data_IF_320422757708
#
_entry.id   IF_320422757708
#
_cell.length_a   1.000
_cell.length_b   1.000
_cell.length_c   1.000
_cell.angle_alpha   90.00
_cell.angle_beta   90.00
_cell.angle_gamma   90.00
#
_symmetry.space_group_name_H-M   'P 1'
#
loop_
_entity.id
_entity.type
_entity.pdbx_description
1 polymer ?
#
# COMPACT_ATOMS: atom_id res chain seq x y z
N UNK A 1 21.40 56.61 -10.84
CA UNK A 1 21.40 56.73 -12.30
C UNK A 1 22.21 56.09 -12.84
N UNK A 2 22.40 54.60 -12.84
CA UNK A 2 21.24 53.73 -12.99
C UNK A 2 22.23 52.96 -14.85
N UNK A 3 22.84 52.12 -14.65
CA UNK A 3 23.16 51.09 -15.18
C UNK A 3 23.82 49.89 -15.02
N UNK A 4 23.48 49.26 -13.45
CA UNK A 4 23.52 47.59 -13.44
C UNK A 4 22.22 47.50 -14.33
N UNK A 5 22.94 46.64 -15.51
CA UNK A 5 21.48 46.12 -15.86
C UNK A 5 21.89 45.36 -17.19
N UNK A 6 23.35 45.00 -17.34
CA UNK A 6 23.81 43.93 -18.66
C UNK A 6 24.72 42.59 -17.94
N UNK A 7 24.39 42.05 -16.79
CA UNK A 7 24.90 40.57 -16.60
C UNK A 7 24.13 39.83 -16.30
N UNK A 8 22.98 39.89 -16.34
CA UNK A 8 21.79 38.76 -16.40
C UNK A 8 20.97 38.01 -17.67
N UNK A 9 22.13 37.54 -18.37
CA UNK A 9 21.22 37.20 -19.41
C UNK A 9 22.50 35.98 -20.23
N UNK A 10 22.67 34.91 -19.52
CA UNK A 10 22.94 33.71 -19.63
C UNK A 10 22.32 32.30 -19.20
N UNK A 11 21.16 32.49 -18.77
CA UNK A 11 20.20 31.19 -18.14
C UNK A 11 19.82 31.11 -19.20
N UNK A 12 19.57 29.50 -19.37
CA UNK A 12 19.15 28.68 -20.69
C UNK A 12 19.88 27.80 -21.28
N UNK A 13 20.33 26.42 -20.50
CA UNK A 13 20.34 24.84 -20.98
C UNK A 13 19.23 24.60 -20.07
N UNK A 14 18.33 24.70 -19.46
CA UNK A 14 17.54 23.68 -19.19
C UNK A 14 17.41 22.27 -19.48
N UNK A 15 18.60 21.44 -19.34
CA UNK A 15 18.55 20.38 -19.46
C UNK A 15 17.03 19.57 -18.87
N UNK A 16 16.15 19.27 -19.68
CA UNK A 16 15.09 18.85 -19.89
C UNK A 16 15.21 17.74 -18.94
N UNK A 17 14.83 17.04 -17.80
CA UNK A 17 14.86 15.83 -17.33
C UNK A 17 13.68 15.46 -17.62
N UNK A 18 13.63 14.49 -18.65
CA UNK A 18 12.50 13.40 -19.30
C UNK A 18 12.44 12.65 -17.92
N UNK A 19 11.93 12.64 -17.02
CA UNK A 19 11.58 11.90 -15.74
C UNK A 19 10.52 11.13 -16.01
N UNK A 20 10.73 10.07 -16.30
CA UNK A 20 9.52 8.96 -15.80
C UNK A 20 8.82 8.77 -14.60
N UNK A 21 8.70 10.29 -14.11
CA UNK A 21 7.80 10.34 -13.29
C UNK A 21 6.57 9.98 -13.04
N UNK A 22 6.35 8.77 -12.85
CA UNK A 22 5.23 8.20 -12.47
C UNK A 22 4.39 9.35 -11.26
N UNK A 23 3.99 10.30 -11.56
CA UNK A 23 3.03 11.40 -10.87
C UNK A 23 1.98 10.60 -10.37
N UNK A 24 2.07 10.43 -8.94
CA UNK A 24 0.65 10.01 -8.27
C UNK A 24 -0.66 10.51 -8.91
N UNK A 25 -1.50 9.36 -9.81
CA UNK A 25 -2.40 10.11 -10.53
C UNK A 25 -3.36 10.84 -9.08
N UNK A 26 -3.71 11.80 -9.27
CA UNK A 26 -4.58 12.42 -8.32
C UNK A 26 -5.68 11.64 -8.13
N UNK A 27 -5.64 10.66 -6.38
CA UNK A 27 -6.35 9.47 -6.41
C UNK A 27 -7.87 10.37 -5.67
N UNK A 28 -8.18 10.61 -6.40
CA UNK A 28 -9.93 11.45 -6.52
C UNK A 28 -10.74 10.26 -6.21
N UNK A 29 -10.99 9.22 -5.35
CA UNK A 29 -11.81 8.50 -5.56
C UNK A 29 -12.13 7.29 -6.97
N UNK A 30 -10.49 7.22 -7.17
CA UNK A 30 -10.77 5.64 -8.04
C UNK A 30 -10.43 4.73 -7.26
N UNK A 31 -11.23 3.56 -7.65
CA UNK A 31 -11.55 2.08 -7.55
C UNK A 31 -11.20 1.25 -8.86
N UNK A 32 -9.52 0.26 -8.60
CA UNK A 32 -8.90 -0.36 -9.28
C UNK A 32 -7.76 -0.13 -9.75
N UNK A 33 -7.33 0.95 -9.31
CA UNK A 33 -5.81 1.43 -9.50
C UNK A 33 -4.46 0.30 -9.44
N UNK A 34 -3.91 0.30 -10.53
CA UNK A 34 -2.57 -0.79 -10.55
C UNK A 34 -1.13 0.07 -9.96
N UNK A 35 -0.61 -0.27 -8.58
CA UNK A 35 0.87 0.20 -8.01
C UNK A 35 1.65 -0.85 -8.32
N UNK A 36 2.32 -1.12 -9.19
CA UNK A 36 3.41 -2.17 -9.43
C UNK A 36 3.00 -3.51 -9.67
N UNK A 37 2.96 -4.38 -9.09
CA UNK A 37 1.93 -5.53 -9.14
C UNK A 37 0.73 -5.99 -8.27
N UNK A 38 0.74 -5.07 -7.20
CA UNK A 38 -0.59 -4.69 -6.48
C UNK A 38 -1.97 -4.21 -7.12
N UNK A 39 -3.26 -3.80 -6.28
CA UNK A 39 -4.52 -3.16 -7.11
C UNK A 39 -5.14 -2.87 -5.70
N UNK A 40 -4.98 -1.17 -5.66
CA UNK A 40 -5.88 -0.80 -5.02
C UNK A 40 -7.19 -0.93 -5.60
N UNK A 41 -8.44 -1.60 -5.12
CA UNK A 41 -9.52 -1.90 -5.14
C UNK A 41 -10.54 -1.05 -5.17
N UNK A 42 -10.59 -0.48 -4.01
CA UNK A 42 -11.36 1.20 -3.54
C UNK A 42 -10.30 2.03 -2.66
N UNK A 43 -10.72 3.70 -2.93
CA UNK A 43 -9.43 4.39 -1.88
C UNK A 43 -11.22 5.12 -1.90
N UNK A 44 -11.88 5.58 -0.31
CA UNK A 44 -12.68 6.75 0.13
C UNK A 44 -12.13 7.97 0.37
N UNK A 45 -10.78 7.53 0.73
CA UNK A 45 -9.76 8.80 0.88
C UNK A 45 -9.40 9.62 -0.36
N UNK A 46 -8.92 11.15 -0.31
CA UNK A 46 -8.10 11.29 -1.34
C UNK A 46 -6.80 11.18 -0.55
N UNK A 47 -6.33 10.50 0.89
CA UNK A 47 -5.12 10.04 1.15
C UNK A 47 -5.05 8.81 1.31
N UNK A 48 -3.97 8.04 1.24
CA UNK A 48 -3.77 6.50 1.25
C UNK A 48 -3.97 6.41 3.00
N UNK A 49 -4.75 5.77 3.29
CA UNK A 49 -4.95 5.62 5.24
C UNK A 49 -5.47 3.87 5.23
N UNK A 50 -5.73 3.25 6.52
CA UNK A 50 -5.89 1.99 6.91
C UNK A 50 -7.42 1.84 6.17
N UNK A 51 -7.52 0.10 6.23
CA UNK A 51 -8.82 0.25 5.97
C UNK A 51 -10.10 0.28 7.08
N UNK A 52 -11.56 0.92 6.43
CA UNK A 52 -11.65 0.74 5.21
C UNK A 52 -11.26 1.80 4.39
N UNK A 53 -10.92 2.74 4.82
CA UNK A 53 -10.80 3.65 4.04
C UNK A 53 -10.09 3.46 2.55
N UNK A 54 -9.01 2.36 2.71
CA UNK A 54 -8.06 1.79 1.61
C UNK A 54 -8.83 0.33 1.52
N UNK A 55 -8.98 -0.69 0.48
CA UNK A 55 -8.69 -1.59 -0.05
C UNK A 55 -7.51 -2.12 -1.16
N UNK A 56 -6.18 -2.73 -0.54
CA UNK A 56 -5.36 -2.98 -0.85
C UNK A 56 -5.29 -4.39 -1.55
N UNK A 57 -4.47 -4.95 -2.00
CA UNK A 57 -4.89 -6.59 -2.43
C UNK A 57 -3.50 -7.05 -3.29
N UNK A 58 -2.46 -7.44 -2.72
CA UNK A 58 -1.33 -7.68 -3.42
C UNK A 58 -1.39 -8.75 -4.36
N UNK A 59 -0.08 -9.01 -5.18
CA UNK A 59 0.14 -10.18 -6.11
C UNK A 59 -0.41 -11.92 -5.88
N UNK A 60 -0.28 -12.19 -4.40
CA UNK A 60 -1.11 -13.43 -3.87
C UNK A 60 -2.06 -13.56 -3.55
N UNK A 61 -3.20 -12.80 -4.44
CA UNK A 61 -4.18 -12.82 -4.20
C UNK A 61 -4.71 -14.62 -3.79
N UNK A 62 -4.47 -15.50 -4.65
CA UNK A 62 -4.37 -16.85 -4.58
C UNK A 62 -4.15 -17.43 -3.72
N UNK A 63 -3.48 -17.09 -2.41
CA UNK A 63 -2.88 -17.75 -1.44
C UNK A 63 -3.75 -17.13 -0.31
N UNK A 64 -3.70 -15.51 -0.47
CA UNK A 64 -5.32 -15.22 0.31
C UNK A 64 -6.61 -16.16 -0.04
N UNK A 65 -6.88 -16.21 -1.14
CA UNK A 65 -8.22 -16.90 -1.04
C UNK A 65 -8.01 -18.60 -0.55
N UNK A 66 -6.73 -19.20 -0.47
CA UNK A 66 -6.51 -20.38 0.49
C UNK A 66 -6.87 -20.00 1.68
N UNK A 67 -6.37 -18.78 2.23
CA UNK A 67 -6.18 -18.31 3.56
C UNK A 67 -7.83 -18.41 4.04
N UNK A 68 -8.92 -17.77 3.49
CA UNK A 68 -10.19 -18.02 3.39
C UNK A 68 -10.93 -18.79 3.66
N UNK A 69 -10.43 -20.08 2.43
CA UNK A 69 -11.01 -21.32 2.38
C UNK A 69 -11.10 -22.20 3.56
N UNK A 70 -9.80 -22.27 4.15
CA UNK A 70 -8.74 -22.93 5.40
C UNK A 70 -9.63 -22.52 6.57
N UNK A 71 -10.26 -21.03 6.58
CA UNK A 71 -10.80 -20.86 7.83
C UNK A 71 -12.15 -20.99 8.00
N UNK A 72 -12.85 -20.79 6.26
CA UNK A 72 -14.46 -20.76 6.58
C UNK A 72 -15.15 -22.11 5.92
N UNK A 73 -13.96 -22.90 5.54
CA UNK A 73 -14.37 -23.84 4.82
C UNK A 73 -14.90 -25.10 5.69
N UNK A 74 -14.15 -25.47 6.57
CA UNK A 74 -14.38 -26.22 7.80
C UNK A 74 -15.64 -26.27 8.46
N UNK A 75 -16.02 -24.77 9.03
CA UNK A 75 -17.31 -24.27 9.34
C UNK A 75 -18.30 -24.47 8.58
N UNK A 76 -18.13 -24.67 7.16
CA UNK A 76 -19.58 -25.35 6.52
C UNK A 76 -19.84 -26.64 6.95
N UNK A 77 -18.84 -27.49 7.18
CA UNK A 77 -19.11 -29.29 7.67
C UNK A 77 -19.92 -28.83 8.78
N UNK A 78 -18.85 -28.08 10.24
CA UNK A 78 -19.64 -28.11 11.05
C UNK A 78 -21.22 -27.62 11.49
N UNK A 79 -21.80 -27.27 10.26
CA UNK A 79 -22.63 -26.33 10.47
C UNK A 79 -24.13 -27.94 9.46
N UNK A 80 -23.98 -28.55 8.86
CA UNK A 80 -24.42 -29.83 8.58
C UNK A 80 -24.87 -30.75 9.78
N UNK A 81 -24.27 -30.66 10.78
CA UNK A 81 -23.91 -31.52 11.98
C UNK A 81 -25.14 -31.43 12.58
N UNK A 82 -25.91 -32.47 13.67
CA UNK A 82 -26.23 -32.33 14.53
C UNK A 82 -25.61 -31.63 16.19
N UNK A 83 -24.56 -30.48 15.77
CA UNK A 83 -23.94 -30.37 17.11
C UNK A 83 -24.77 -29.42 17.95
N UNK A 84 -25.03 -29.12 19.46
CA UNK A 84 -25.09 -28.05 20.17
C UNK A 84 -24.94 -26.48 20.06
N UNK A 85 -26.38 -25.87 19.90
CA UNK A 85 -26.71 -24.48 19.41
C UNK A 85 -25.67 -23.19 19.69
N UNK A 86 -24.97 -23.70 20.98
CA UNK A 86 -24.13 -22.63 22.39
C UNK A 86 -22.73 -23.04 21.29
N UNK A 87 -22.22 -24.50 20.74
CA UNK A 87 -21.32 -24.78 20.34
C UNK A 87 -21.65 -23.82 18.48
N UNK A 88 -22.55 -24.10 17.90
CA UNK A 88 -22.58 -23.53 16.31
C UNK A 88 -22.36 -22.18 16.77
N UNK A 89 -22.88 -21.79 17.75
CA UNK A 89 -22.78 -19.96 17.91
C UNK A 89 -21.36 -19.45 18.11
N UNK A 90 -20.46 -20.00 18.90
CA UNK A 90 -19.74 -19.74 19.43
C UNK A 90 -18.21 -19.90 18.05
N UNK A 91 -18.35 -21.41 17.55
CA UNK A 91 -17.76 -21.49 16.09
C UNK A 91 -18.05 -20.13 15.57
N UNK A 92 -19.41 -20.04 14.63
CA UNK A 92 -19.72 -19.03 14.22
C UNK A 92 -19.08 -17.74 14.61
N UNK A 93 -18.91 -17.03 15.58
CA UNK A 93 -18.41 -15.90 15.87
C UNK A 93 -17.27 -16.18 16.14
N UNK A 94 -16.46 -16.85 16.39
CA UNK A 94 -15.18 -17.17 16.29
C UNK A 94 -14.41 -17.00 15.23
N UNK A 95 -15.35 -17.72 13.78
CA UNK A 95 -14.65 -17.39 12.14
C UNK A 95 -15.43 -16.44 11.74
N UNK A 96 -16.21 -15.74 12.35
CA UNK A 96 -16.88 -14.22 11.84
C UNK A 96 -15.41 -13.42 12.27
N UNK A 97 -14.39 -13.49 13.68
CA UNK A 97 -13.91 -12.39 14.07
C UNK A 97 -12.56 -12.80 13.58
N UNK A 98 -12.36 -13.72 13.69
CA UNK A 98 -11.00 -14.77 12.50
C UNK A 98 -10.91 -13.79 10.99
N UNK A 99 -12.11 -14.09 10.28
CA UNK A 99 -12.19 -13.56 9.07
C UNK A 99 -12.30 -11.92 8.89
N UNK A 100 -12.82 -11.61 9.71
CA UNK A 100 -12.75 -10.12 9.59
C UNK A 100 -11.26 -9.60 10.05
N UNK A 101 -10.62 -10.04 11.17
CA UNK A 101 -9.19 -9.59 11.61
C UNK A 101 -8.45 -9.60 10.02
N UNK A 102 -8.43 -10.80 9.80
CA UNK A 102 -7.40 -11.68 9.03
C UNK A 102 -7.74 -10.49 7.79
N UNK A 103 -9.07 -10.24 7.16
CA UNK A 103 -9.50 -9.06 5.94
C UNK A 103 -8.94 -7.48 6.85
N UNK A 104 -8.53 -7.23 7.47
CA UNK A 104 -8.44 -5.87 8.59
C UNK A 104 -6.72 -6.35 7.91
N UNK A 105 -5.86 -7.26 8.38
CA UNK A 105 -4.77 -7.13 7.86
C UNK A 105 -4.50 -7.36 6.43
N UNK A 106 -5.27 -8.03 5.51
CA UNK A 106 -4.73 -8.55 4.36
C UNK A 106 -5.11 -7.43 3.43
N UNK A 107 -6.02 -6.61 3.52
CA UNK A 107 -6.65 -5.72 2.54
C UNK A 107 -6.23 -4.13 3.01
N UNK A 108 -5.43 -3.94 4.45
CA UNK A 108 -5.08 -2.56 4.65
C UNK A 108 -3.66 -2.15 3.03
N UNK A 109 -3.65 -1.01 3.79
CA UNK A 109 -2.31 -0.34 2.94
C UNK A 109 -1.05 -0.66 3.95
N UNK A 110 -0.22 -1.77 3.31
CA UNK A 110 1.23 -1.48 4.43
C UNK A 110 1.90 -0.46 4.73
N UNK A 111 1.85 0.56 4.65
CA UNK A 111 2.25 1.87 3.79
C UNK A 111 3.05 2.08 2.58
N UNK A 112 2.65 1.76 1.27
CA UNK A 112 3.26 1.77 0.37
C UNK A 112 3.84 3.74 0.05
N UNK A 113 5.01 3.67 -0.60
CA UNK A 113 5.76 4.56 -0.49
C UNK A 113 5.09 5.30 -2.34
N UNK A 114 4.09 6.57 -1.77
CA UNK A 114 4.19 7.37 -3.31
C UNK A 114 4.81 8.24 -3.27
N UNK A 115 5.38 8.96 -4.58
CA UNK A 115 5.72 10.50 -4.98
C UNK A 115 4.49 11.19 -5.05
N UNK A 116 3.86 12.03 -3.80
CA UNK A 116 2.94 13.11 -4.30
C UNK A 116 3.68 14.06 -3.57
N UNK A 117 3.83 15.02 -5.06
CA UNK A 117 4.25 16.24 -4.26
C UNK A 117 4.05 17.44 -3.30
N UNK A 118 2.91 17.35 -3.17
CA UNK A 118 2.23 17.82 -1.86
C UNK A 118 2.65 17.39 -0.53
N UNK A 119 2.97 15.60 -0.86
CA UNK A 119 3.29 15.18 0.35
C UNK A 119 4.62 15.18 0.65
N UNK A 120 5.45 15.30 -0.52
CA UNK A 120 6.77 15.62 0.27
C UNK A 120 7.30 16.96 0.13
N UNK A 121 6.51 17.88 0.05
CA UNK A 121 6.38 19.18 1.09
C UNK A 121 6.20 18.60 2.59
N UNK A 122 5.58 17.93 2.93
CA UNK A 122 5.00 17.63 3.75
C UNK A 122 6.31 16.97 4.92
N UNK A 123 6.84 16.32 4.30
CA UNK A 123 8.12 15.22 4.69
C UNK A 123 8.98 15.76 4.26
N UNK A 124 9.06 16.86 3.96
CA UNK A 124 10.31 17.75 3.34
C UNK A 124 11.51 17.12 4.27
N UNK A 125 12.02 16.95 5.32
CA UNK A 125 13.01 16.51 6.28
C UNK A 125 13.18 15.13 6.44
N UNK A 126 12.44 14.18 5.68
CA UNK A 126 12.90 12.62 6.08
C UNK A 126 13.31 12.82 4.19
N UNK A 127 12.52 13.41 3.79
CA UNK A 127 12.79 13.14 2.08
C UNK A 127 14.31 13.69 1.64
N UNK A 128 14.56 14.72 2.09
CA UNK A 128 16.17 15.24 1.72
C UNK A 128 17.52 14.57 2.32
N UNK A 129 17.03 13.58 3.25
CA UNK A 129 18.11 12.44 3.10
C UNK A 129 17.69 11.04 2.40
N UNK A 130 16.70 11.08 1.84
CA UNK A 130 16.05 9.76 1.22
C UNK A 130 17.05 8.89 -0.01
N UNK A 131 16.91 7.60 -0.10
CA UNK A 131 17.75 7.21 -1.03
C UNK A 131 16.33 7.00 -2.24
N UNK A 132 17.21 6.93 -3.55
CA UNK A 132 16.79 6.74 -4.19
C UNK A 132 16.64 5.07 -4.88
N UNK A 133 15.05 4.71 -5.13
CA UNK A 133 15.02 3.06 -4.77
C UNK A 133 15.16 3.04 -7.11
N UNK A 134 16.50 1.98 -7.35
CA UNK A 134 16.42 1.44 -8.49
C UNK A 134 15.29 1.27 -9.16
N UNK A 135 14.72 0.28 -8.69
CA UNK A 135 13.44 -0.42 -9.57
C UNK A 135 12.12 0.60 -9.73
N UNK A 136 11.62 1.18 -8.19
CA UNK A 136 10.36 2.46 -8.67
C UNK A 136 10.93 3.75 -9.42
N UNK A 137 11.96 3.97 -9.31
CA UNK A 137 12.79 5.39 -9.60
C UNK A 137 12.00 6.57 -8.37
N UNK A 138 11.27 5.90 -7.29
CA UNK A 138 11.39 7.02 -6.60
C UNK A 138 12.23 6.92 -5.09
N UNK A 139 12.29 8.47 -5.05
CA UNK A 139 13.03 8.66 -3.04
C UNK A 139 12.23 8.34 -2.39
N UNK A 140 12.72 7.37 -1.90
CA UNK A 140 12.05 6.11 -0.72
C UNK A 140 12.64 7.05 0.72
N UNK A 141 11.83 7.45 1.91
CA UNK A 141 12.24 7.31 3.58
C UNK A 141 13.85 6.62 3.66
N UNK A 142 14.37 6.61 4.33
CA UNK A 142 15.76 5.68 4.88
C UNK A 142 14.59 4.40 5.41
N UNK A 143 14.15 4.67 6.23
CA UNK A 143 13.39 3.08 6.64
C UNK A 143 12.22 2.65 5.70
N UNK A 144 11.99 3.18 4.42
CA UNK A 144 11.49 2.04 3.33
C UNK A 144 11.93 1.09 3.16
N UNK A 145 11.39 -0.05 2.16
CA UNK A 145 12.82 -0.94 1.43
C UNK A 145 11.16 -1.02 0.20
N UNK A 146 12.42 -1.69 -0.64
CA UNK A 146 11.63 -2.33 -2.15
C UNK A 146 11.04 -3.76 -1.75
N UNK A 147 9.89 -4.15 -2.04
CA UNK A 147 9.26 -5.22 -2.28
C UNK A 147 9.85 -5.87 -3.87
N UNK A 148 10.45 -6.89 -4.02
CA UNK A 148 10.47 -7.68 -5.62
C UNK A 148 9.16 -8.28 -5.99
N UNK A 149 8.18 -9.03 -4.88
CA UNK A 149 7.14 -9.61 -5.30
C UNK A 149 6.19 -8.26 -5.45
N UNK A 150 5.89 -7.37 -5.07
CA UNK A 150 5.11 -6.86 -5.09
C UNK A 150 5.41 -5.56 -6.32
N UNK A 151 6.45 -5.00 -6.13
CA UNK A 151 7.09 -4.43 -6.90
C UNK A 151 7.00 -2.83 -6.52
N UNK A 152 6.77 -2.47 -5.60
CA UNK A 152 6.73 -1.46 -4.37
C UNK A 152 7.33 -0.94 -3.80
N UNK A 153 7.98 0.23 -3.26
CA UNK A 153 8.63 0.76 -2.06
C UNK A 153 7.33 0.57 -1.27
N UNK A 154 7.61 -0.09 0.45
CA UNK A 154 6.79 0.05 1.58
C UNK A 154 7.96 0.64 2.71
N UNK A 155 7.31 1.62 3.91
CA UNK A 155 7.78 2.03 4.77
C UNK A 155 7.86 1.24 5.89
N UNK A 156 9.14 0.83 6.55
CA UNK A 156 9.14 0.13 7.58
C UNK A 156 9.06 -1.35 7.12
N UNK A 157 8.81 -2.10 5.79
CA UNK A 157 8.90 -3.19 5.32
C UNK A 157 9.27 -4.13 6.26
N UNK A 158 8.48 -4.73 6.92
CA UNK A 158 8.71 -6.26 7.68
C UNK A 158 9.56 -7.45 6.59
N UNK A 159 8.58 -7.75 6.09
CA UNK A 159 7.91 -8.88 4.66
C UNK A 159 7.09 -8.64 3.85
N UNK A 160 7.12 -9.61 2.94
CA UNK A 160 6.62 -9.86 2.02
C UNK A 160 5.71 -11.04 2.22
N UNK A 161 4.18 -11.14 2.96
CA UNK A 161 3.62 -12.47 2.96
C UNK A 161 2.54 -13.21 2.15
N UNK A 162 3.00 -13.99 1.38
CA UNK A 162 1.97 -14.83 0.00
C UNK A 162 0.76 -15.10 0.79
N UNK A 163 0.50 -15.21 2.09
CA UNK A 163 -0.62 -15.98 2.90
C UNK A 163 -2.06 -14.53 3.04
N UNK A 164 -0.84 -13.14 3.45
CA UNK A 164 -1.84 -11.98 3.07
C UNK A 164 -2.39 -11.34 1.91
N UNK A 165 -1.51 -11.80 0.90
CA UNK A 165 -1.42 -11.74 -0.31
C UNK A 165 -0.92 -10.69 -1.16
N UNK A 166 0.20 -9.97 -0.15
CA UNK A 166 0.79 -8.63 0.07
C UNK A 166 2.01 -8.29 1.25
N UNK A 167 2.71 -7.37 1.18
CA UNK A 167 3.51 -6.48 2.35
C UNK A 167 2.97 -6.83 3.66
N UNK A 168 3.89 -6.79 4.62
CA UNK A 168 3.41 -6.60 6.05
C UNK A 168 4.57 -5.61 6.58
N UNK A 169 4.08 -3.96 6.69
CA UNK A 169 4.77 -3.06 6.95
C UNK A 169 4.42 -1.90 8.05
N UNK A 170 5.26 -0.62 8.26
CA UNK A 170 4.49 0.19 9.23
C UNK A 170 3.05 0.30 9.63
N UNK A 171 2.13 0.30 8.36
CA UNK A 171 0.68 0.53 8.33
C UNK A 171 0.13 -0.45 8.88
N UNK A 172 0.78 -2.18 8.77
CA UNK A 172 -0.03 -3.09 9.09
C UNK A 172 0.52 -3.78 10.83
N UNK A 173 1.77 -3.10 11.13
CA UNK A 173 2.29 -3.55 12.61
C UNK A 173 2.12 -2.61 13.41
N UNK A 174 1.81 -1.21 13.17
CA UNK A 174 1.62 -0.39 14.17
C UNK A 174 0.13 0.08 14.31
#
# INVERSE_FOLDING_TARGET
>A
MSADAELSARQGEEAEPTAKYSTSPRVNRRCCVRFGRTHVLCSFSSRYGYFPATCHVGPHWGCMLVTYCLAIGPAFFFFADDMLLGLKVALLVSICLTTVSFTMVACSDPGVVFQDLEVANQLQGDIETGIICAQCEVRRPLNASHCSDCGVCVRELDHHCPWTGKCVGERTIK
#
